data_IF_089646272754
#
_entry.id   IF_089646272754
#
_cell.length_a   1.000
_cell.length_b   1.000
_cell.length_c   1.000
_cell.angle_alpha   90.00
_cell.angle_beta   90.00
_cell.angle_gamma   90.00
#
_symmetry.space_group_name_H-M   'P 1'
#
loop_
_entity.id
_entity.type
_entity.pdbx_description
1 polymer ?
#
# COMPACT_ATOMS: atom_id res chain seq x y z
N UNK A 1 4.70 -32.71 -13.72
CA UNK A 1 3.89 -32.42 -12.64
C UNK A 1 2.67 -31.64 -13.05
N UNK A 2 1.56 -32.91 -13.35
CA UNK A 2 0.56 -31.87 -13.53
C UNK A 2 -0.37 -30.95 -12.25
N UNK A 3 -0.34 -29.97 -11.74
CA UNK A 3 -1.41 -29.21 -11.14
C UNK A 3 -2.80 -29.99 -10.76
N UNK A 4 -3.20 -30.69 -10.27
CA UNK A 4 -4.78 -31.00 -9.81
C UNK A 4 -5.05 -30.18 -8.40
N UNK A 5 -5.86 -29.04 -8.87
CA UNK A 5 -6.28 -28.17 -7.89
C UNK A 5 -7.48 -28.70 -7.16
N UNK A 6 -7.00 -29.92 -5.99
CA UNK A 6 -8.06 -29.75 -4.80
C UNK A 6 -8.42 -29.45 -3.64
N UNK A 7 -9.55 -28.38 -4.53
CA UNK A 7 -10.37 -27.75 -3.96
C UNK A 7 -11.01 -27.14 -4.20
N UNK A 8 -12.53 -27.63 -3.48
CA UNK A 8 -13.79 -26.84 -4.28
C UNK A 8 -14.00 -25.74 -4.05
N UNK A 9 -13.78 -25.21 -5.48
CA UNK A 9 -13.80 -23.93 -6.00
C UNK A 9 -14.71 -23.27 -4.79
N UNK A 10 -14.89 -22.07 -4.21
CA UNK A 10 -15.95 -21.65 -3.72
C UNK A 10 -16.91 -21.64 -5.18
N UNK A 11 -17.71 -21.51 -5.26
CA UNK A 11 -18.89 -22.05 -6.20
C UNK A 11 -18.66 -21.44 -7.38
N UNK A 12 -17.92 -22.56 -7.91
CA UNK A 12 -17.06 -22.34 -9.47
C UNK A 12 -18.66 -21.26 -9.97
N UNK A 13 -18.22 -20.35 -10.64
CA UNK A 13 -19.15 -19.13 -11.18
C UNK A 13 -19.11 -19.76 -12.64
N UNK A 14 -20.49 -20.55 -12.84
CA UNK A 14 -20.74 -21.65 -14.51
C UNK A 14 -19.54 -20.51 -15.40
N UNK A 15 -18.13 -20.95 -16.04
CA UNK A 15 -17.10 -20.72 -16.99
C UNK A 15 -16.02 -20.08 -16.42
N UNK A 16 -15.75 -20.32 -15.27
CA UNK A 16 -14.69 -19.95 -14.29
C UNK A 16 -14.10 -17.72 -14.54
N UNK A 17 -14.97 -17.34 -14.71
CA UNK A 17 -15.26 -15.73 -14.37
C UNK A 17 -15.07 -15.93 -12.59
N UNK A 18 -14.11 -15.10 -12.33
CA UNK A 18 -14.32 -14.26 -10.91
C UNK A 18 -15.43 -13.48 -11.27
N UNK A 19 -16.03 -13.04 -10.31
CA UNK A 19 -16.56 -12.23 -9.72
C UNK A 19 -16.34 -10.78 -9.79
N UNK A 20 -16.63 -9.23 -10.02
CA UNK A 20 -16.50 -8.17 -10.16
C UNK A 20 -16.59 -7.81 -8.96
N UNK A 21 -15.33 -7.71 -8.25
CA UNK A 21 -15.04 -6.80 -6.88
C UNK A 21 -14.87 -5.47 -6.50
N UNK A 22 -14.96 -4.67 -7.82
CA UNK A 22 -15.18 -3.18 -7.14
C UNK A 22 -15.91 -2.80 -7.29
N UNK A 23 -16.45 -1.39 -6.35
CA UNK A 23 -17.70 -0.42 -7.12
C UNK A 23 -17.41 -0.25 -8.71
N UNK A 24 -18.80 0.07 -8.70
CA UNK A 24 -19.48 -0.25 -10.56
C UNK A 24 -18.79 1.18 -11.05
N UNK A 25 -18.58 2.31 -10.28
CA UNK A 25 -17.76 3.31 -10.96
C UNK A 25 -16.47 3.21 -11.52
N UNK A 26 -15.53 1.94 -10.87
CA UNK A 26 -14.21 1.45 -11.32
C UNK A 26 -14.51 0.62 -12.60
N UNK A 27 -15.24 0.40 -12.94
CA UNK A 27 -15.51 -0.08 -14.64
C UNK A 27 -15.17 0.83 -15.91
N UNK A 28 -15.39 2.47 -15.11
CA UNK A 28 -15.60 2.95 -16.44
C UNK A 28 -13.84 3.15 -17.04
N UNK A 29 -12.57 3.27 -16.48
CA UNK A 29 -11.23 3.70 -16.87
C UNK A 29 -11.00 2.51 -17.72
N UNK A 30 -11.88 1.35 -17.58
CA UNK A 30 -11.68 -0.09 -18.47
C UNK A 30 -12.30 -0.30 -19.56
N UNK A 31 -13.43 1.00 -19.60
CA UNK A 31 -13.99 0.51 -20.80
C UNK A 31 -13.68 0.12 -22.32
N UNK A 32 -12.77 1.41 -22.45
CA UNK A 32 -12.14 1.74 -23.92
C UNK A 32 -10.68 0.27 -24.00
N UNK A 33 -10.60 -0.09 -22.99
CA UNK A 33 -9.52 -1.42 -22.71
C UNK A 33 -9.97 -2.48 -23.26
N UNK A 34 -11.42 -2.81 -23.06
CA UNK A 34 -12.21 -4.00 -23.23
C UNK A 34 -12.28 -3.86 -24.70
N UNK A 35 -11.97 -2.80 -25.43
CA UNK A 35 -12.38 -2.78 -27.14
C UNK A 35 -11.35 -3.00 -27.62
N UNK A 36 -10.21 -3.83 -26.92
CA UNK A 36 -9.03 -3.71 -27.75
C UNK A 36 -9.10 -5.20 -27.38
N UNK A 37 -7.78 -6.18 -28.23
CA UNK A 37 -7.44 -7.58 -28.20
C UNK A 37 -6.48 -7.49 -26.78
N UNK A 38 -6.89 -8.53 -26.22
CA UNK A 38 -6.26 -8.83 -24.35
C UNK A 38 -4.72 -8.18 -24.35
N UNK A 39 -4.05 -8.97 -25.36
CA UNK A 39 -2.78 -8.24 -24.74
C UNK A 39 -2.58 -7.25 -25.19
N UNK A 40 -2.81 -6.42 -25.98
CA UNK A 40 -3.09 -4.91 -26.72
C UNK A 40 -3.20 -3.76 -25.25
N UNK A 41 -4.72 -4.22 -25.27
CA UNK A 41 -4.91 -3.57 -23.39
C UNK A 41 -4.41 -3.86 -22.42
N UNK A 42 -3.15 -5.36 -21.89
CA UNK A 42 -2.70 -5.52 -20.51
C UNK A 42 -1.33 -4.69 -21.06
N UNK A 43 -0.98 -4.61 -22.16
CA UNK A 43 -0.03 -3.88 -22.53
C UNK A 43 -0.12 -2.33 -22.46
N UNK A 44 -0.83 -1.64 -22.52
CA UNK A 44 -1.63 -0.21 -22.44
C UNK A 44 -1.60 0.16 -20.77
N UNK A 45 -2.03 -0.82 -20.28
CA UNK A 45 -2.70 -1.02 -18.82
C UNK A 45 -1.41 -0.84 -17.90
N UNK A 46 -0.27 -1.84 -18.40
CA UNK A 46 0.62 -1.75 -17.81
C UNK A 46 1.63 -0.69 -17.42
N UNK A 47 1.78 -0.28 -19.00
CA UNK A 47 2.49 1.05 -19.36
C UNK A 47 2.33 1.75 -18.67
N UNK A 48 0.77 2.36 -18.33
CA UNK A 48 -0.23 2.99 -18.08
C UNK A 48 0.09 3.89 -16.87
N UNK A 49 0.21 2.30 -16.02
CA UNK A 49 0.53 2.24 -14.53
C UNK A 49 1.75 2.65 -14.49
N UNK A 50 2.64 1.90 -14.90
CA UNK A 50 4.35 2.09 -14.40
C UNK A 50 4.36 3.74 -14.83
N UNK A 51 3.65 4.38 -15.77
CA UNK A 51 4.00 5.75 -16.46
C UNK A 51 3.74 6.66 -14.80
N UNK A 52 2.33 6.56 -14.79
CA UNK A 52 2.06 7.18 -13.34
C UNK A 52 2.49 7.31 -12.46
N UNK A 53 3.07 5.47 -11.88
CA UNK A 53 3.58 5.62 -10.94
C UNK A 53 5.34 6.32 -10.48
N UNK A 54 5.78 6.33 -11.37
CA UNK A 54 7.19 6.80 -12.10
C UNK A 54 6.78 8.49 -11.90
N UNK A 55 5.86 8.94 -13.02
CA UNK A 55 5.90 10.40 -12.80
C UNK A 55 5.10 10.90 -11.49
N UNK A 56 4.62 10.40 -11.57
CA UNK A 56 3.88 10.81 -9.79
C UNK A 56 4.82 10.80 -8.79
N UNK A 57 6.03 10.05 -8.79
CA UNK A 57 7.19 9.52 -8.03
C UNK A 57 7.99 10.97 -8.06
N UNK A 58 8.26 11.29 -9.23
CA UNK A 58 8.81 12.82 -9.67
C UNK A 58 7.85 13.77 -9.09
N UNK A 59 6.54 13.99 -9.09
CA UNK A 59 6.04 15.11 -9.01
C UNK A 59 6.14 15.21 -7.46
N UNK A 60 6.34 14.25 -6.92
CA UNK A 60 6.79 14.23 -5.25
C UNK A 60 7.86 14.60 -4.87
N UNK A 61 8.96 14.21 -5.66
CA UNK A 61 10.36 14.47 -5.70
C UNK A 61 10.50 16.43 -5.90
N UNK A 62 9.97 16.18 -7.24
CA UNK A 62 9.51 17.92 -7.46
C UNK A 62 8.84 18.68 -6.34
N UNK A 63 7.89 18.17 -5.47
CA UNK A 63 7.19 19.34 -4.86
C UNK A 63 7.74 19.23 -3.30
N UNK A 64 9.38 18.54 -2.88
CA UNK A 64 10.56 18.69 -2.35
C UNK A 64 11.22 20.13 -3.12
N UNK A 65 11.26 20.17 -3.98
CA UNK A 65 12.36 20.78 -4.90
C UNK A 65 13.35 19.75 -5.13
N UNK A 66 13.26 18.89 -5.52
CA UNK A 66 14.61 17.51 -5.93
C UNK A 66 13.84 17.96 -7.38
N UNK A 67 14.99 18.33 -8.43
CA UNK A 67 15.01 18.54 -9.70
C UNK A 67 15.52 17.19 -9.88
N UNK A 68 15.20 16.22 -10.83
CA UNK A 68 15.84 15.13 -11.59
C UNK A 68 16.40 15.24 -13.03
N UNK A 69 17.55 15.44 -13.25
CA UNK A 69 17.67 14.88 -14.44
C UNK A 69 17.59 13.64 -15.30
N UNK A 70 17.64 13.94 -17.02
CA UNK A 70 17.11 12.84 -17.59
C UNK A 70 17.70 11.65 -16.90
N UNK A 71 19.04 11.62 -16.80
CA UNK A 71 19.74 10.35 -16.12
C UNK A 71 19.01 10.04 -14.82
N UNK A 72 19.13 10.85 -13.82
CA UNK A 72 18.19 10.77 -12.28
C UNK A 72 16.60 9.85 -12.62
N UNK A 73 16.17 10.50 -13.77
CA UNK A 73 14.88 9.83 -13.89
C UNK A 73 14.53 8.31 -14.60
N UNK A 74 15.83 8.28 -14.83
CA UNK A 74 15.88 6.79 -15.83
C UNK A 74 16.30 6.32 -14.26
N UNK A 75 17.09 6.64 -13.72
CA UNK A 75 17.22 5.60 -12.51
C UNK A 75 16.21 5.60 -11.41
N UNK A 76 14.96 6.76 -11.21
CA UNK A 76 13.94 7.04 -10.52
C UNK A 76 13.32 5.69 -11.43
N UNK A 77 12.87 6.18 -12.51
CA UNK A 77 12.12 4.38 -12.91
C UNK A 77 12.57 3.62 -12.82
N UNK A 78 13.84 3.15 -12.95
CA UNK A 78 14.48 2.10 -13.17
C UNK A 78 14.33 1.23 -11.37
N UNK A 79 14.56 2.17 -10.25
CA UNK A 79 14.34 1.65 -8.90
C UNK A 79 12.53 1.33 -8.93
N UNK A 80 12.01 2.35 -9.16
CA UNK A 80 10.41 1.62 -8.88
C UNK A 80 9.99 0.28 -9.93
N UNK A 81 10.66 0.30 -11.01
CA UNK A 81 10.84 -0.81 -12.16
C UNK A 81 10.92 -2.16 -11.41
N UNK A 82 12.20 -2.24 -10.57
CA UNK A 82 13.26 -3.38 -9.82
C UNK A 82 12.61 -3.38 -8.59
N UNK A 83 12.04 -2.97 -7.88
CA UNK A 83 11.19 -2.79 -6.42
C UNK A 83 10.29 -4.42 -6.97
N UNK A 84 10.59 -5.28 -6.04
CA UNK A 84 10.04 -6.59 -5.88
C UNK A 84 9.30 -6.59 -6.38
N UNK A 85 7.60 -5.76 -5.06
CA UNK A 85 6.58 -5.72 -5.42
C UNK A 85 5.99 -5.08 -6.54
N UNK A 86 6.93 -4.29 -7.08
CA UNK A 86 6.50 -3.61 -8.47
C UNK A 86 6.27 -4.57 -9.54
N UNK A 87 7.17 -5.62 -9.68
CA UNK A 87 7.44 -6.64 -10.69
C UNK A 87 6.35 -7.42 -10.74
N UNK A 88 5.92 -8.01 -9.58
CA UNK A 88 4.86 -8.27 -9.22
C UNK A 88 3.03 -7.94 -9.64
N UNK A 89 3.14 -6.82 -9.16
CA UNK A 89 2.17 -6.02 -9.90
C UNK A 89 1.85 -5.86 -11.45
N UNK A 90 2.99 -5.80 -12.01
CA UNK A 90 2.80 -6.20 -13.51
C UNK A 90 2.92 -7.12 -14.31
N UNK A 91 3.21 -8.30 -13.59
CA UNK A 91 2.73 -9.64 -13.79
C UNK A 91 1.42 -10.11 -14.15
N UNK A 92 1.13 -9.42 -12.54
CA UNK A 92 -0.74 -9.48 -12.51
C UNK A 92 -2.00 -8.58 -12.85
N UNK A 93 -0.96 -7.62 -13.84
CA UNK A 93 -1.66 -6.71 -14.48
C UNK A 93 -2.94 -5.78 -13.51
N UNK A 94 -2.07 -5.44 -12.40
CA UNK A 94 -2.71 -4.90 -11.19
C UNK A 94 -3.19 -3.64 -11.47
N UNK A 95 -4.24 -3.20 -10.56
CA UNK A 95 -4.41 -1.25 -10.54
C UNK A 95 -2.99 -1.03 -9.73
N UNK A 96 -2.55 -1.28 -8.91
CA UNK A 96 -1.50 -1.25 -8.21
C UNK A 96 -0.23 -0.05 -8.59
N UNK A 97 0.01 0.00 -9.63
CA UNK A 97 0.79 1.02 -10.07
C UNK A 97 0.15 2.56 -10.09
N UNK A 98 -1.26 2.26 -10.68
CA UNK A 98 -1.81 3.89 -10.58
C UNK A 98 -2.45 4.21 -8.88
N UNK A 99 -2.90 3.15 -7.97
CA UNK A 99 -2.64 3.44 -6.57
C UNK A 99 -1.33 4.12 -6.18
N UNK A 100 0.02 3.92 -6.32
CA UNK A 100 1.44 4.75 -5.85
C UNK A 100 1.43 5.68 -7.01
N UNK A 101 1.47 6.04 -7.89
CA UNK A 101 1.31 7.19 -8.45
C UNK A 101 0.79 8.15 -8.00
N UNK A 102 -1.08 8.14 -7.23
CA UNK A 102 -1.46 8.65 -7.06
C UNK A 102 -1.50 9.42 -6.11
N UNK A 103 -1.32 8.29 -4.68
CA UNK A 103 -0.35 8.48 -3.66
C UNK A 103 0.44 9.50 -3.83
N UNK A 104 1.76 9.27 -4.67
CA UNK A 104 2.63 9.97 -4.84
C UNK A 104 2.08 11.67 -5.19
N UNK A 105 0.92 11.67 -6.29
CA UNK A 105 0.50 13.16 -6.42
C UNK A 105 -0.51 13.79 -5.43
N UNK A 106 -0.65 12.68 -4.73
CA UNK A 106 -1.65 13.05 -3.01
C UNK A 106 -0.47 14.07 -2.48
N UNK A 107 0.64 13.28 -1.82
CA UNK A 107 2.03 13.67 -0.76
C UNK A 107 2.58 15.10 -1.82
N UNK A 108 2.03 15.30 -3.06
CA UNK A 108 2.99 16.15 -3.88
C UNK A 108 1.98 17.67 -3.57
N UNK A 109 0.75 17.28 -3.81
CA UNK A 109 -0.18 18.12 -3.69
C UNK A 109 -0.69 19.04 -2.38
N UNK A 110 -0.18 17.85 -1.24
CA UNK A 110 -0.25 18.11 0.37
C UNK A 110 0.84 19.06 0.44
N UNK A 111 2.13 18.63 0.11
CA UNK A 111 3.49 19.56 0.06
C UNK A 111 3.47 20.95 -0.29
N UNK A 112 2.74 21.12 -1.34
CA UNK A 112 2.77 22.69 -2.13
C UNK A 112 1.46 23.71 -1.75
N UNK A 113 0.48 22.61 -1.54
CA UNK A 113 -0.56 23.59 -1.29
C UNK A 113 -1.75 22.37 -0.15
N UNK A 114 -1.41 22.42 1.00
CA UNK A 114 -2.38 21.71 2.13
C UNK A 114 -3.33 21.97 2.51
N UNK A 115 -3.91 23.12 2.19
CA UNK A 115 -5.24 24.07 2.12
C UNK A 115 -5.87 24.24 1.07
N UNK A 116 -5.19 23.47 -0.43
CA UNK A 116 -6.09 23.06 -1.59
C UNK A 116 -6.97 22.58 -1.25
N UNK A 117 -8.49 23.29 -1.73
CA UNK A 117 -9.59 22.68 -1.77
C UNK A 117 -9.81 21.28 -1.98
N UNK A 118 -8.99 20.69 -2.59
CA UNK A 118 -9.81 19.21 -3.09
C UNK A 118 -8.35 18.52 -3.39
N UNK A 119 -7.41 18.98 -3.97
CA UNK A 119 -5.96 18.62 -4.73
C UNK A 119 -5.52 17.67 -4.23
N UNK A 120 -5.01 17.32 -2.70
CA UNK A 120 -4.69 16.22 -2.50
C UNK A 120 -5.63 14.81 -2.53
N UNK A 121 -6.76 15.55 -1.59
CA UNK A 121 -7.82 14.30 -1.33
C UNK A 121 -8.80 14.04 -2.21
N UNK A 122 -8.69 14.10 -3.70
CA UNK A 122 -8.98 13.51 -4.45
C UNK A 122 -8.07 12.29 -5.15
N UNK A 123 -6.64 12.92 -4.51
CA UNK A 123 -5.79 11.45 -5.64
C UNK A 123 -5.89 10.47 -4.22
N UNK A 124 -6.29 10.82 -2.95
CA UNK A 124 -5.91 9.56 -2.08
C UNK A 124 -6.95 8.97 -2.16
N UNK A 125 -8.39 9.75 -2.73
CA UNK A 125 -9.63 8.67 -2.32
C UNK A 125 -9.70 7.17 -3.40
N UNK A 126 -8.82 7.65 -4.33
CA UNK A 126 -8.86 7.20 -5.67
C UNK A 126 -8.63 5.41 -5.19
N UNK A 127 -7.49 5.38 -4.98
CA UNK A 127 -7.34 3.81 -3.92
C UNK A 127 -7.88 3.41 -3.18
N UNK A 128 -8.43 4.20 -2.19
CA UNK A 128 -9.58 4.24 -0.99
C UNK A 128 -11.12 3.65 -1.70
N UNK A 129 -11.29 4.25 -2.85
CA UNK A 129 -12.02 3.73 -3.50
C UNK A 129 -12.51 2.23 -3.99
N UNK A 130 -11.23 2.08 -4.66
CA UNK A 130 -11.10 0.59 -5.01
C UNK A 130 -10.68 -0.27 -3.75
N UNK A 131 -9.90 0.13 -3.14
CA UNK A 131 -9.75 -1.05 -2.07
C UNK A 131 -9.93 -0.07 -0.62
N UNK A 132 -10.66 -0.12 0.04
CA UNK A 132 -11.13 0.89 1.61
C UNK A 132 -10.15 0.75 2.23
N UNK A 133 -8.98 -0.31 2.48
CA UNK A 133 -7.53 0.04 3.15
C UNK A 133 -6.98 1.24 3.09
N UNK A 134 -6.45 1.32 1.75
CA UNK A 134 -5.87 2.46 1.69
C UNK A 134 -6.45 4.14 2.35
N UNK A 135 -7.61 4.05 2.70
CA UNK A 135 -8.15 5.25 3.38
C UNK A 135 -7.17 5.69 4.51
N UNK A 136 -6.17 4.79 4.95
CA UNK A 136 -5.63 5.20 6.17
C UNK A 136 -4.13 5.82 5.44
N UNK A 137 -4.33 6.10 4.10
CA UNK A 137 -3.70 7.24 3.65
C UNK A 137 -4.00 9.08 3.89
N UNK A 138 -5.25 8.62 4.22
CA UNK A 138 -5.93 10.16 4.83
C UNK A 138 -5.78 10.42 5.97
N UNK A 139 -4.77 10.02 6.59
CA UNK A 139 -4.95 10.07 8.01
C UNK A 139 -4.43 12.03 8.37
N UNK A 140 -3.63 12.54 7.58
CA UNK A 140 -3.18 14.36 7.51
C UNK A 140 -4.88 14.67 7.40
N UNK A 141 -6.04 14.55 6.93
CA UNK A 141 -7.36 14.73 6.89
C UNK A 141 -7.82 15.20 8.51
N UNK A 142 -7.45 14.11 9.45
CA UNK A 142 -8.06 14.10 10.78
C UNK A 142 -7.66 15.53 11.53
N UNK A 143 -6.70 16.43 10.87
CA UNK A 143 -5.89 17.18 11.29
C UNK A 143 -6.85 18.49 11.64
N UNK A 144 -8.00 18.60 10.85
CA UNK A 144 -9.02 19.45 10.05
C UNK A 144 -10.45 19.12 9.85
N UNK A 145 -11.51 19.60 10.44
CA UNK A 145 -12.89 18.64 10.21
C UNK A 145 -13.11 19.73 8.74
N UNK A 146 -12.73 20.45 8.32
CA UNK A 146 -13.44 20.79 6.70
C UNK A 146 -12.17 19.92 5.70
N UNK A 147 -11.22 19.47 6.27
CA UNK A 147 -10.48 17.91 5.40
C UNK A 147 -11.44 16.71 5.03
N UNK A 148 -11.68 16.76 6.47
CA UNK A 148 -13.26 15.21 6.62
C UNK A 148 -14.32 15.67 6.09
N UNK A 149 -15.08 16.93 6.24
CA UNK A 149 -16.01 16.99 5.21
C UNK A 149 -15.75 16.93 4.01
N UNK A 150 -14.40 17.43 3.77
CA UNK A 150 -14.35 17.40 2.25
C UNK A 150 -14.37 15.41 1.62
N UNK A 151 -13.63 15.03 2.48
CA UNK A 151 -13.56 13.52 1.96
C UNK A 151 -14.77 13.32 1.97
N UNK A 152 -15.48 13.23 2.75
CA UNK A 152 -17.06 12.75 3.09
C UNK A 152 -17.74 13.36 1.72
N UNK A 153 -17.88 14.41 1.53
CA UNK A 153 -18.68 14.67 0.36
C UNK A 153 -17.74 14.22 -0.94
N UNK A 154 -16.77 14.22 -0.87
CA UNK A 154 -16.44 13.47 -2.38
C UNK A 154 -16.50 12.11 -2.54
N UNK A 155 -16.70 11.14 -1.64
CA UNK A 155 -17.15 9.91 -1.23
C UNK A 155 -18.31 10.06 -1.70
N UNK A 156 -19.34 10.78 -1.17
CA UNK A 156 -20.85 10.49 -1.30
C UNK A 156 -20.97 10.80 -3.14
N UNK A 157 -19.98 11.86 -3.05
CA UNK A 157 -20.35 12.37 -5.34
C UNK A 157 -19.56 11.11 -5.58
N UNK A 158 -18.77 10.35 -5.63
CA UNK A 158 -18.57 9.59 -6.05
C UNK A 158 -19.34 8.05 -6.17
N UNK A 159 -20.30 7.92 -4.85
CA UNK A 159 -21.27 7.27 -4.97
C UNK A 159 -22.39 7.48 -5.82
N UNK A 160 -22.64 8.58 -5.83
CA UNK A 160 -24.01 9.52 -6.33
C UNK A 160 -23.89 9.54 -8.09
N UNK A 161 -22.68 9.39 -8.48
CA UNK A 161 -22.19 9.49 -9.83
C UNK A 161 -21.79 7.49 -10.12
N UNK A 162 -21.79 6.92 -9.56
CA UNK A 162 -21.59 5.74 -9.81
C UNK A 162 -23.19 5.09 -9.97
N UNK A 163 -23.89 5.24 -8.98
CA UNK A 163 -25.72 5.40 -9.10
C UNK A 163 -26.00 5.57 -10.18
N UNK A 164 -26.05 7.47 -10.26
CA UNK A 164 -26.74 7.69 -11.39
C UNK A 164 -26.08 6.96 -12.63
N UNK A 165 -24.92 6.50 -13.48
CA UNK A 165 -24.37 6.30 -14.27
C UNK A 165 -24.68 4.34 -14.29
N UNK A 166 -24.81 3.91 -13.00
CA UNK A 166 -24.76 2.17 -13.42
C UNK A 166 -26.24 1.67 -12.84
N UNK A 167 -26.96 2.37 -12.19
CA UNK A 167 -28.34 1.99 -11.59
C UNK A 167 -28.28 1.53 -10.20
N UNK A 168 -29.80 1.01 -8.82
CA UNK A 168 -29.02 0.94 -7.89
C UNK A 168 -29.00 -0.53 -7.95
N UNK A 169 -29.73 -1.31 -9.26
CA UNK A 169 -29.58 -2.70 -9.43
C UNK A 169 -28.10 -2.98 -9.35
N UNK A 170 -27.08 -2.51 -9.78
CA UNK A 170 -25.87 -2.83 -10.29
C UNK A 170 -24.87 -2.66 -8.93
N UNK A 171 -25.05 -1.87 -8.02
CA UNK A 171 -24.79 -2.05 -6.58
C UNK A 171 -25.29 -2.89 -5.40
N UNK A 172 -27.35 -3.38 -5.86
CA UNK A 172 -27.10 -4.46 -5.12
C UNK A 172 -26.34 -6.21 -5.59
N UNK A 173 -26.56 -6.09 -6.99
CA UNK A 173 -25.33 -7.13 -7.48
C UNK A 173 -23.86 -7.05 -7.05
N UNK A 174 -22.86 -5.84 -7.02
CA UNK A 174 -22.09 -5.85 -6.26
C UNK A 174 -21.77 -5.75 -4.46
N UNK A 175 -23.14 -5.56 -3.68
CA UNK A 175 -23.31 -5.90 -2.54
C UNK A 175 -23.23 -7.03 -2.56
N UNK A 176 -24.56 -7.95 -3.47
CA UNK A 176 -23.88 -9.21 -3.35
C UNK A 176 -23.26 -10.33 -2.88
N UNK A 177 -22.10 -9.60 -4.00
CA UNK A 177 -21.02 -10.21 -4.42
C UNK A 177 -20.20 -9.93 -3.02
N UNK A 178 -19.72 -9.05 -2.11
CA UNK A 178 -19.63 -8.77 -1.03
C UNK A 178 -20.07 -9.25 0.30
N UNK A 179 -21.18 -9.84 0.06
CA UNK A 179 -22.05 -10.19 1.38
C UNK A 179 -21.33 -11.67 1.41
N UNK A 180 -21.58 -12.38 -0.25
CA UNK A 180 -21.12 -13.59 -0.33
C UNK A 180 -19.28 -13.73 -0.03
N UNK A 181 -18.86 -13.15 0.15
CA UNK A 181 -17.48 -12.90 0.35
C UNK A 181 -16.81 -13.91 -0.97
N UNK A 182 -15.16 -13.51 -0.92
CA UNK A 182 -14.51 -14.78 -1.59
C UNK A 182 -14.13 -16.02 -0.69
N UNK A 183 -14.45 -16.33 0.07
CA UNK A 183 -13.72 -17.17 1.16
C UNK A 183 -12.47 -16.85 2.03
N UNK A 184 -12.11 -15.42 1.89
CA UNK A 184 -11.00 -14.60 2.33
C UNK A 184 -10.97 -15.45 3.68
N UNK A 185 -12.04 -15.52 4.43
CA UNK A 185 -12.16 -15.93 5.94
C UNK A 185 -11.41 -17.32 6.49
N UNK A 186 -11.56 -18.17 5.68
CA UNK A 186 -11.81 -19.67 5.56
C UNK A 186 -10.49 -20.32 6.05
N UNK A 187 -9.16 -20.22 5.07
CA UNK A 187 -8.04 -21.38 5.07
C UNK A 187 -7.01 -20.35 5.25
N UNK A 188 -5.86 -20.31 6.54
CA UNK A 188 -4.55 -19.96 6.44
C UNK A 188 -4.11 -20.80 5.29
N UNK A 189 -3.59 -19.97 4.22
CA UNK A 189 -2.73 -21.25 3.60
C UNK A 189 -1.73 -21.39 3.96
N UNK A 190 -1.15 -23.22 3.84
CA UNK A 190 -0.28 -23.34 4.74
C UNK A 190 0.87 -23.05 4.31
N UNK A 191 2.11 -22.90 5.34
CA UNK A 191 3.70 -22.30 5.26
C UNK A 191 4.11 -23.07 4.09
N UNK A 192 3.79 -24.35 3.14
CA UNK A 192 3.97 -24.84 2.33
C UNK A 192 3.67 -24.13 0.53
N UNK A 193 2.53 -23.26 1.13
CA UNK A 193 1.94 -22.75 -0.17
C UNK A 193 2.04 -21.32 0.00
N UNK A 194 3.42 -20.95 0.62
CA UNK A 194 3.85 -19.56 0.33
C UNK A 194 4.30 -19.01 -0.76
N UNK A 195 4.22 -18.38 -1.20
CA UNK A 195 4.82 -17.70 -2.60
C UNK A 195 5.36 -16.61 -2.57
N UNK A 196 5.80 -15.80 -4.28
CA UNK A 196 6.62 -14.13 -3.82
C UNK A 196 5.41 -13.60 -3.56
N UNK A 197 3.96 -13.97 -3.84
CA UNK A 197 2.90 -13.08 -3.42
C UNK A 197 2.29 -12.99 -2.34
N UNK A 198 3.04 -13.96 -1.33
CA UNK A 198 2.58 -14.43 -0.27
C UNK A 198 2.95 -13.00 0.88
N UNK A 199 2.18 -12.03 1.74
CA UNK A 199 2.79 -11.65 3.07
C UNK A 199 1.59 -11.20 3.49
N UNK A 200 1.82 -12.06 4.96
CA UNK A 200 0.69 -12.00 5.75
C UNK A 200 1.34 -11.76 7.02
N UNK A 201 2.06 -10.69 7.66
CA UNK A 201 2.20 -10.25 9.02
C UNK A 201 1.36 -10.50 10.44
N UNK A 202 0.21 -10.78 9.88
CA UNK A 202 -0.02 -11.32 11.30
C UNK A 202 -1.31 -12.82 11.18
N UNK A 203 -0.20 -13.97 10.54
CA UNK A 203 -0.75 -14.91 10.11
C UNK A 203 -0.31 -15.89 11.19
N UNK A 204 0.31 -16.12 11.90
CA UNK A 204 0.31 -16.52 13.60
C UNK A 204 -1.08 -16.30 14.56
N UNK A 205 -1.47 -15.66 14.34
CA UNK A 205 -2.69 -14.64 15.27
C UNK A 205 -4.38 -15.70 14.64
N UNK A 206 -4.19 -16.29 13.51
CA UNK A 206 -5.37 -17.24 13.38
C UNK A 206 -6.33 -15.67 13.04
N UNK A 207 -7.63 -16.23 13.92
CA UNK A 207 -8.95 -15.43 13.60
C UNK A 207 -8.83 -13.71 14.31
N UNK A 208 -7.76 -13.82 14.99
CA UNK A 208 -6.97 -12.81 16.25
C UNK A 208 -6.94 -11.39 15.85
N UNK A 209 -5.97 -11.75 14.49
CA UNK A 209 -5.48 -10.86 13.30
C UNK A 209 -6.71 -10.01 12.90
N UNK A 210 -8.19 -9.77 13.37
CA UNK A 210 -9.15 -8.78 12.43
C UNK A 210 -9.31 -8.35 13.92
N UNK A 211 -9.19 -8.42 15.17
CA UNK A 211 -9.29 -7.63 16.30
C UNK A 211 -7.67 -7.00 16.54
N UNK A 212 -6.71 -7.65 16.35
CA UNK A 212 -5.27 -6.50 16.35
C UNK A 212 -4.94 -5.87 15.61
N UNK A 213 -5.88 -5.95 13.61
CA UNK A 213 -6.01 -4.78 12.69
C UNK A 213 -6.85 -3.54 13.70
N UNK A 214 -7.96 -4.33 14.16
CA UNK A 214 -8.69 -3.43 14.40
C UNK A 214 -8.57 -2.34 15.89
N UNK A 215 -7.67 -2.79 17.02
CA UNK A 215 -6.83 -2.06 17.51
C UNK A 215 -5.70 -1.66 17.03
N UNK A 216 -4.81 -1.53 15.85
CA UNK A 216 -3.85 -0.93 15.21
C UNK A 216 -4.46 0.11 14.19
N UNK A 217 -5.75 0.11 13.96
CA UNK A 217 -6.18 1.47 13.30
C UNK A 217 -7.05 2.14 14.40
N UNK A 218 -7.75 1.64 15.54
CA UNK A 218 -7.70 2.82 16.58
C UNK A 218 -6.71 3.91 16.79
N UNK A 219 -5.64 2.85 17.16
CA UNK A 219 -4.47 3.57 18.11
C UNK A 219 -3.80 4.45 17.35
N UNK A 220 -3.95 3.80 15.49
CA UNK A 220 -2.82 5.18 14.58
C UNK A 220 -4.39 6.22 14.37
N UNK A 221 -5.30 6.24 14.30
CA UNK A 221 -6.61 7.37 14.81
C UNK A 221 -6.36 8.06 15.65
N UNK A 222 -6.04 7.57 16.66
CA UNK A 222 -5.79 8.00 18.24
C UNK A 222 -4.32 8.86 18.29
N UNK A 223 -3.12 8.43 17.70
CA UNK A 223 -1.97 8.91 17.67
C UNK A 223 -2.08 10.27 16.70
N UNK A 224 -2.45 9.61 15.63
CA UNK A 224 -3.22 10.91 14.62
C UNK A 224 -3.61 12.19 14.97
N UNK A 225 -5.15 12.07 15.95
CA UNK A 225 -5.40 13.11 16.19
C UNK A 225 -5.00 13.74 17.74
N UNK A 226 -3.92 13.03 18.40
CA UNK A 226 -3.03 13.52 19.19
C UNK A 226 -2.11 14.16 18.89
N UNK A 227 -1.56 13.80 17.92
CA UNK A 227 -0.33 14.48 17.01
C UNK A 227 -1.12 15.90 16.45
N UNK A 228 -1.97 16.26 16.08
CA UNK A 228 -2.64 17.04 15.45
C UNK A 228 -1.79 18.23 15.24
N UNK A 229 -0.95 18.11 14.51
CA UNK A 229 -0.21 19.64 13.92
C UNK A 229 -0.17 20.66 12.85
N UNK A 230 -0.14 21.55 12.66
CA UNK A 230 0.02 22.27 11.26
C UNK A 230 1.25 22.71 10.86
N UNK A 231 2.02 21.80 11.49
CA UNK A 231 3.96 21.92 10.86
C UNK A 231 3.54 20.68 9.74
N UNK A 232 3.81 21.54 8.57
CA UNK A 232 4.14 20.59 7.29
C UNK A 232 4.37 19.28 7.58
N UNK A 233 6.03 19.65 8.10
CA UNK A 233 7.14 18.50 8.45
C UNK A 233 6.35 16.80 8.88
N UNK A 234 5.45 17.11 10.07
CA UNK A 234 4.20 16.20 10.72
C UNK A 234 3.44 15.61 9.97
N UNK A 235 2.59 16.67 8.88
CA UNK A 235 1.92 16.49 8.27
C UNK A 235 2.36 15.44 7.09
N UNK A 236 3.39 15.38 6.60
CA UNK A 236 4.02 14.96 5.78
C UNK A 236 4.50 13.56 6.13
N UNK A 237 4.93 13.34 7.67
CA UNK A 237 5.31 12.09 8.80
C UNK A 237 3.96 11.33 8.45
N UNK A 238 3.04 12.06 8.99
CA UNK A 238 1.30 11.30 8.82
C UNK A 238 0.99 10.76 7.85
N UNK A 239 0.98 11.58 6.62
CA UNK A 239 1.11 11.16 5.51
C UNK A 239 2.10 9.90 5.32
N UNK A 240 3.08 9.68 5.04
CA UNK A 240 3.65 8.23 5.11
C UNK A 240 3.63 7.50 6.14
N UNK A 241 3.00 7.89 7.64
CA UNK A 241 2.30 6.74 8.31
C UNK A 241 1.84 5.82 7.69
N UNK A 242 0.32 7.08 6.87
CA UNK A 242 -0.88 6.05 6.61
C UNK A 242 -0.18 5.64 5.38
N UNK A 243 0.77 5.58 4.41
CA UNK A 243 1.15 5.21 3.40
C UNK A 243 1.85 3.88 4.07
N UNK A 244 2.83 4.18 4.82
CA UNK A 244 3.45 2.50 5.55
C UNK A 244 2.37 1.63 6.48
N UNK A 245 0.92 2.10 7.01
CA UNK A 245 0.29 1.28 7.80
C UNK A 245 -0.30 0.32 6.80
N UNK A 246 -0.93 0.52 5.49
CA UNK A 246 -1.83 -0.42 4.61
C UNK A 246 -1.21 -1.18 4.30
N UNK A 247 0.22 -1.98 4.57
CA UNK A 247 0.74 -3.54 4.43
C UNK A 247 0.30 -4.12 5.81
N UNK A 248 -0.03 -3.78 6.70
CA UNK A 248 -0.44 -4.44 8.21
C UNK A 248 -1.65 -4.33 8.35
N UNK A 249 -2.58 -3.25 8.04
CA UNK A 249 -3.83 -2.47 8.27
C UNK A 249 -5.28 -3.57 6.94
N UNK A 250 -4.49 -3.97 5.48
CA UNK A 250 -5.28 -4.64 4.60
C UNK A 250 -5.93 -6.25 5.09
N UNK A 251 -7.40 -6.15 4.76
CA UNK A 251 -7.08 -7.47 5.79
C UNK A 251 -7.03 -8.77 4.95
N UNK A 252 -6.70 -8.53 3.60
CA UNK A 252 -5.72 -9.67 2.56
C UNK A 252 -4.57 -9.29 2.18
N UNK A 253 -3.88 -9.63 3.19
CA UNK A 253 -2.11 -8.79 2.74
C UNK A 253 -1.75 -9.80 1.57
N UNK A 254 -1.01 -9.42 0.94
CA UNK A 254 -0.14 -9.95 -0.30
C UNK A 254 0.72 -9.19 -0.36
N UNK A 255 1.87 -9.42 -1.20
CA UNK A 255 3.15 -8.35 -1.64
C UNK A 255 2.64 -7.15 -2.08
N UNK A 256 1.83 -7.30 -2.82
CA UNK A 256 1.13 -5.83 -4.03
C UNK A 256 0.80 -5.08 -2.88
N UNK A 257 0.73 -4.95 -1.54
CA UNK A 257 0.14 -3.69 -0.79
C UNK A 257 1.44 -3.36 0.38
N UNK A 258 3.00 -3.98 -0.22
CA UNK A 258 3.84 -3.39 0.22
C UNK A 258 4.18 -2.20 -1.21
N UNK A 259 3.45 -1.85 -2.07
CA UNK A 259 4.03 -0.67 -2.93
C UNK A 259 3.36 0.54 -1.95
N UNK A 260 2.28 0.46 -1.43
CA UNK A 260 2.42 1.79 -0.81
C UNK A 260 3.50 2.06 0.45
N UNK A 261 4.25 1.32 0.07
CA UNK A 261 5.69 1.95 0.80
C UNK A 261 6.42 3.06 -0.22
N UNK A 262 6.22 3.26 -1.09
CA UNK A 262 7.14 3.72 -1.92
C UNK A 262 7.18 5.41 -1.69
N UNK A 263 5.92 6.20 -1.92
CA UNK A 263 5.68 7.15 -1.47
C UNK A 263 5.89 7.82 0.42
N UNK A 264 6.29 6.50 1.10
CA UNK A 264 6.89 6.91 2.49
C UNK A 264 8.38 6.93 2.23
N UNK A 265 8.92 5.69 1.61
CA UNK A 265 10.29 6.03 1.52
C UNK A 265 10.65 7.31 0.69
N UNK A 266 10.20 7.98 -0.46
CA UNK A 266 10.27 8.61 -0.88
C UNK A 266 10.03 10.21 0.16
N UNK A 267 9.29 10.30 0.95
CA UNK A 267 9.20 11.47 1.76
C UNK A 267 9.91 10.97 3.02
N UNK A 268 10.23 9.92 3.37
CA UNK A 268 11.76 10.05 4.59
C UNK A 268 13.13 9.96 4.10
N UNK A 269 12.94 9.56 2.90
CA UNK A 269 14.64 9.55 2.16
C UNK A 269 14.95 10.78 2.57
N UNK A 270 13.65 11.93 1.63
CA UNK A 270 14.47 13.83 1.06
C UNK A 270 14.33 14.50 2.66
N UNK A 271 13.25 13.64 3.88
CA UNK A 271 13.74 14.63 4.63
C UNK A 271 14.50 13.87 5.40
N UNK A 272 15.19 13.05 5.93
CA UNK A 272 16.18 12.19 6.49
C UNK A 272 17.76 12.84 5.79
N UNK A 273 17.34 12.96 4.52
CA UNK A 273 18.88 13.45 3.70
C UNK A 273 18.72 15.11 3.84
N UNK A 274 17.85 15.63 4.43
CA UNK A 274 17.79 17.28 4.22
C UNK A 274 18.15 17.44 6.03
N UNK A 275 17.96 16.77 6.98
CA UNK A 275 18.39 16.75 8.48
C UNK A 275 19.79 16.93 8.77
N UNK A 276 20.31 17.85 9.85
CA UNK A 276 21.67 17.44 9.94
C UNK A 276 21.89 16.55 11.17
N UNK A 277 20.68 15.90 11.90
CA UNK A 277 20.93 14.85 12.40
C UNK A 277 20.12 13.76 11.51
N UNK A 278 20.04 13.71 9.92
CA UNK A 278 19.35 12.82 9.59
C UNK A 278 20.31 11.27 9.61
N UNK A 279 18.85 10.08 9.36
CA UNK A 279 20.15 8.86 9.31
C UNK A 279 19.40 8.16 7.93
N UNK A 280 20.11 7.88 6.98
CA UNK A 280 19.24 6.59 6.37
C UNK A 280 19.76 5.54 6.51
N UNK A 281 19.96 4.78 7.60
CA UNK A 281 20.24 3.44 7.70
C UNK A 281 18.73 2.67 8.23
N UNK A 282 18.19 3.32 8.78
CA UNK A 282 17.00 2.78 8.93
C UNK A 282 16.23 2.70 7.82
N UNK A 283 15.69 3.44 7.41
CA UNK A 283 14.85 3.39 6.09
C UNK A 283 15.47 2.83 4.74
N UNK A 284 16.81 2.39 4.63
CA UNK A 284 17.46 1.62 3.74
C UNK A 284 17.40 0.69 4.19
N UNK A 285 17.55 0.06 5.30
CA UNK A 285 17.41 -1.62 6.14
C UNK A 285 16.10 -2.18 5.67
N UNK A 286 14.91 -0.99 5.68
CA UNK A 286 13.69 -1.42 5.58
C UNK A 286 13.07 -1.95 4.13
N UNK A 287 13.78 -1.09 3.41
CA UNK A 287 13.47 -0.95 2.09
C UNK A 287 14.04 -2.45 1.43
N UNK A 288 15.55 -2.41 1.99
CA UNK A 288 16.37 -4.04 1.79
C UNK A 288 15.43 -4.95 1.88
N UNK A 289 14.86 -4.94 3.35
CA UNK A 289 13.93 -6.26 3.54
C UNK A 289 12.24 -6.11 3.10
N UNK A 290 11.76 -5.01 2.70
CA UNK A 290 10.75 -5.44 1.39
C UNK A 290 11.36 -5.77 0.37
N UNK A 291 12.26 -5.60 -0.21
CA UNK A 291 12.82 -5.98 -1.35
C UNK A 291 12.78 -7.02 -1.56
N UNK A 292 13.58 -7.98 -0.50
CA UNK A 292 14.24 -9.33 -0.41
C UNK A 292 13.07 -10.23 -0.24
N UNK A 293 11.80 -9.86 0.47
CA UNK A 293 10.58 -10.37 0.37
C UNK A 293 10.07 -11.12 -0.36
N UNK A 294 9.78 -11.30 -1.37
CA UNK A 294 8.94 -11.93 -2.50
C UNK A 294 10.36 -13.29 -2.81
N UNK A 295 11.80 -12.74 -2.69
CA UNK A 295 12.35 -13.88 -3.19
C UNK A 295 12.15 -14.87 -1.82
N UNK A 296 12.65 -14.68 -0.66
CA UNK A 296 12.84 -15.56 0.81
C UNK A 296 11.29 -16.10 0.98
N UNK A 297 10.04 -15.74 0.57
CA UNK A 297 8.86 -16.16 1.14
C UNK A 297 8.87 -17.20 -0.10
N UNK A 298 9.67 -17.23 -1.37
CA UNK A 298 9.51 -17.99 -2.78
C UNK A 298 10.28 -18.82 -2.09
N UNK A 299 11.60 -19.05 -1.47
CA UNK A 299 12.33 -19.62 -1.46
C UNK A 299 12.08 -20.78 0.28
N UNK A 300 11.68 -19.82 0.72
CA UNK A 300 10.68 -20.45 1.64
C UNK A 300 9.66 -21.72 1.71
N UNK A 301 9.20 -21.14 0.54
CA UNK A 301 7.85 -22.01 0.45
C UNK A 301 8.66 -23.28 -0.14
N UNK A 302 9.74 -23.81 -0.88
CA UNK A 302 10.49 -24.67 -0.98
C UNK A 302 10.79 -25.50 0.09
N UNK A 303 10.89 -25.10 1.27
CA UNK A 303 11.34 -26.07 2.57
C UNK A 303 9.97 -26.64 2.22
N UNK A 304 9.03 -26.65 2.27
CA UNK A 304 7.69 -27.44 2.33
C UNK A 304 7.62 -28.52 1.08
N UNK A 305 8.53 -28.41 0.20
CA UNK A 305 8.27 -29.70 -0.43
C UNK A 305 9.50 -30.73 -0.18
N UNK A 306 9.69 -30.36 1.06
CA UNK A 306 11.13 -31.68 1.64
C UNK A 306 11.91 -30.98 0.61
N UNK A 307 12.47 -29.56 -0.03
CA UNK A 307 13.94 -29.88 -0.81
C UNK A 307 14.92 -29.24 -0.03
N UNK A 308 14.14 -28.78 0.94
CA UNK A 308 15.21 -27.73 2.30
C UNK A 308 15.26 -28.28 3.37
N UNK A 309 15.19 -30.03 3.69
CA UNK A 309 15.50 -30.58 4.80
C UNK A 309 15.73 -30.25 6.18
N UNK A 310 17.16 -29.48 6.72
CA UNK A 310 17.57 -28.98 6.88
C UNK A 310 16.73 -27.88 7.88
N UNK A 311 15.70 -26.96 7.30
CA UNK A 311 14.59 -25.38 7.63
C UNK A 311 13.68 -26.41 7.58
N UNK A 312 13.25 -27.42 8.06
CA UNK A 312 11.71 -28.16 8.35
C UNK A 312 11.86 -27.45 10.25
N UNK A 313 12.98 -27.55 11.05
CA UNK A 313 12.01 -27.02 12.00
C UNK A 313 11.96 -25.08 12.12
N UNK A 314 12.30 -24.98 11.17
CA UNK A 314 12.11 -22.94 10.47
C UNK A 314 10.64 -23.02 10.18
N UNK A 315 10.14 -23.67 9.88
CA UNK A 315 8.74 -23.57 9.06
C UNK A 315 7.83 -22.89 10.18
N UNK A 316 7.64 -23.18 11.58
CA UNK A 316 6.37 -22.72 12.38
C UNK A 316 6.73 -21.37 12.05
N UNK A 317 8.04 -20.38 12.40
CA UNK A 317 8.71 -19.15 12.17
C UNK A 317 8.69 -18.46 11.38
N UNK A 318 8.19 -19.41 10.23
CA UNK A 318 8.43 -18.44 8.85
C UNK A 318 7.67 -17.63 8.69
N UNK A 319 6.36 -17.49 9.24
CA UNK A 319 5.46 -16.24 9.09
C UNK A 319 5.70 -15.10 10.29
N UNK A 320 6.71 -15.37 11.08
CA UNK A 320 6.94 -14.24 12.00
C UNK A 320 8.50 -13.31 11.12
N UNK A 321 9.25 -14.78 10.60
CA UNK A 321 9.89 -14.14 9.76
C UNK A 321 10.23 -13.36 8.75
N UNK A 322 9.22 -12.91 8.24
CA UNK A 322 8.69 -12.32 7.16
C UNK A 322 9.52 -11.23 6.64
N UNK A 323 10.80 -10.86 6.02
CA UNK A 323 11.61 -9.76 5.70
C UNK A 323 10.77 -8.89 5.73
N UNK A 324 9.39 -8.47 4.65
CA UNK A 324 8.72 -7.32 4.41
C UNK A 324 7.78 -7.14 5.75
N UNK A 325 7.48 -8.09 6.74
CA UNK A 325 6.66 -7.70 8.03
C UNK A 325 8.22 -6.71 8.84
N UNK A 326 8.75 -6.81 9.04
CA UNK A 326 10.08 -6.20 9.30
C UNK A 326 10.62 -5.20 8.59
N UNK A 327 10.56 -5.16 7.54
CA UNK A 327 10.69 -3.72 7.06
C UNK A 327 9.57 -2.66 7.03
N UNK A 328 7.95 -3.36 7.47
CA UNK A 328 7.13 -2.36 7.66
C UNK A 328 7.37 -1.53 8.46
N UNK A 329 7.32 -2.89 10.15
CA UNK A 329 7.28 -2.44 11.25
C UNK A 329 8.46 -1.61 11.27
N UNK A 330 10.00 -1.72 11.20
CA UNK A 330 10.80 -0.44 11.45
C UNK A 330 10.99 0.84 10.67
N UNK A 331 10.13 0.72 9.20
CA UNK A 331 9.81 2.08 8.92
C UNK A 331 8.76 2.58 9.64
N UNK A 332 7.61 2.21 10.12
CA UNK A 332 6.49 2.19 11.02
C UNK A 332 6.89 3.27 12.25
N UNK A 333 8.06 2.19 12.94
CA UNK A 333 8.75 2.92 14.14
C UNK A 333 9.57 3.65 14.21
N UNK A 334 10.13 4.23 12.59
CA UNK A 334 11.04 5.34 12.75
C UNK A 334 10.36 6.47 12.11
N UNK A 335 9.12 6.45 11.36
CA UNK A 335 8.38 7.36 11.21
C UNK A 335 7.15 8.08 12.71
N UNK A 336 7.08 6.88 13.48
CA UNK A 336 6.77 7.31 14.68
C UNK A 336 7.91 7.99 15.76
N UNK A 337 9.12 8.01 15.82
CA UNK A 337 10.47 8.14 16.06
C UNK A 337 10.07 9.82 15.81
N UNK A 338 10.20 9.82 14.40
CA UNK A 338 10.48 11.25 13.99
C UNK A 338 9.75 12.03 14.30
N UNK A 339 8.15 11.70 14.03
CA UNK A 339 7.30 12.43 14.76
C UNK A 339 7.20 13.29 16.35
N UNK A 340 7.68 12.03 16.84
CA UNK A 340 7.88 12.06 18.39
C UNK A 340 8.80 13.39 18.83
N UNK A 341 9.75 12.71 18.22
CA UNK A 341 11.74 14.11 18.21
C UNK A 341 10.67 15.02 17.48
N UNK A 342 10.26 15.42 16.75
CA UNK A 342 9.76 16.74 16.01
C UNK A 342 9.46 18.07 16.99
N UNK A 343 8.05 16.76 17.87
CA UNK A 343 6.76 17.07 18.25
C UNK A 343 7.52 17.35 19.97
N UNK A 344 8.61 17.04 20.07
CA UNK A 344 9.34 17.20 21.57
C UNK A 344 8.84 16.29 22.35
N UNK A 345 8.41 15.52 22.27
CA UNK A 345 7.99 13.96 22.80
C UNK A 345 8.95 13.22 23.24
N UNK A 346 10.36 13.53 22.69
CA UNK A 346 11.48 13.08 23.27
C UNK A 346 12.72 14.17 23.51
N UNK A 347 13.51 13.66 24.99
CA UNK A 347 14.63 14.47 25.04
C UNK A 347 15.44 14.34 23.70
N UNK A 348 16.33 15.86 23.59
CA UNK A 348 17.29 15.59 23.02
C UNK A 348 18.57 14.68 23.74
N UNK A 349 19.48 14.37 23.18
CA UNK A 349 20.76 13.30 24.07
C UNK A 349 21.22 14.50 24.31
N UNK A 350 21.42 15.26 26.00
CA UNK A 350 22.04 16.10 26.21
C UNK A 350 23.48 16.63 26.35
N UNK A 351 24.17 16.17 25.34
CA UNK A 351 25.68 15.54 24.60
C UNK A 351 25.75 15.59 23.74
N UNK A 352 25.98 16.97 23.22
CA UNK A 352 26.93 16.87 21.34
C UNK A 352 27.91 16.80 21.42
N UNK A 353 27.83 15.09 21.86
CA UNK A 353 29.23 14.62 21.26
C UNK A 353 29.03 13.30 20.12
N UNK A 354 28.54 13.55 19.34
CA UNK A 354 28.84 12.47 17.93
C UNK A 354 29.92 13.15 16.91
N UNK A 355 30.92 11.77 17.50
CA UNK A 355 31.80 11.54 16.18
C UNK A 355 31.45 11.12 14.95
#
# INVERSE_FOLDING_TARGET
MYYTPSRPAAPSHPGGVFPYLYPPVVIVPFIPLALLPFWVAAGIWVTVSLVVAVFGAKTLLNAYGVRLSSAKMLLLAYGIFAFAPTLIWIKLGQVTGIFVGSLCFAAASLERNPDGRFGWLGFVLLPAVVKPPYAVTMAPALNDYRRVLRVAILGIAVIAVSVLLFGIEAHEAYLGVLREGKGWHLDALPISKFSFFVFRPFHVLGSARVVLRGVLLVSLVGYVLGRRSRRSHVERALFALGCAAVPVLHPTVNTLALNALIPAYLIVFVSEFRRSDGTLTVPLLSLVLVQVHPYTTSVLSWTGTGALSPLEPLIPLVPVLQPGLWGVVTLVAFIVYRIERDEGGLPLPEDGSVC
#
